data_IF_534104223534
#
_entry.id   IF_534104223534
#
_cell.length_a   1.000
_cell.length_b   1.000
_cell.length_c   1.000
_cell.angle_alpha   90.00
_cell.angle_beta   90.00
_cell.angle_gamma   90.00
#
_symmetry.space_group_name_H-M   'P 1'
#
loop_
_entity.id
_entity.type
_entity.pdbx_description
1 polymer ?
#
# COMPACT_ATOMS: atom_id res chain seq x y z
N UNK A 1 -14.09 -7.96 19.68
CA UNK A 1 -12.62 -7.71 18.90
C UNK A 1 -11.60 -8.12 19.45
N UNK A 2 -10.74 -9.52 19.81
CA UNK A 2 -9.99 -9.93 20.15
C UNK A 2 -8.29 -9.28 20.06
N UNK A 3 -8.58 -8.24 18.51
CA UNK A 3 -7.03 -7.86 17.95
C UNK A 3 -6.99 -6.84 18.08
N UNK A 4 -5.85 -6.19 18.38
CA UNK A 4 -5.43 -4.87 19.19
C UNK A 4 -4.35 -3.70 17.69
N UNK A 5 -4.25 -2.91 17.36
CA UNK A 5 -3.47 -2.56 16.46
C UNK A 5 -2.94 -1.67 16.97
N UNK A 6 -1.07 -1.23 17.05
CA UNK A 6 -0.50 -0.63 17.65
C UNK A 6 0.33 0.21 16.39
N UNK A 7 0.44 1.41 16.38
CA UNK A 7 1.11 2.40 15.34
C UNK A 7 2.43 2.34 15.35
N UNK A 8 3.61 2.33 14.52
CA UNK A 8 4.74 2.42 14.62
C UNK A 8 5.11 3.78 13.94
N UNK A 9 4.56 4.44 12.90
CA UNK A 9 5.08 5.55 12.52
C UNK A 9 3.86 5.49 10.83
N UNK A 10 4.13 7.14 10.55
CA UNK A 10 3.30 7.79 9.66
C UNK A 10 4.19 7.50 8.02
N UNK A 11 3.42 7.59 7.27
CA UNK A 11 4.55 7.75 6.27
C UNK A 11 3.68 8.68 5.30
N UNK A 12 3.69 9.24 4.10
CA UNK A 12 3.20 9.60 2.91
C UNK A 12 2.52 8.46 2.19
N UNK A 13 1.65 8.90 0.95
CA UNK A 13 1.32 8.33 0.20
C UNK A 13 2.24 8.17 -1.15
N UNK A 14 1.74 6.97 -1.54
CA UNK A 14 2.90 6.91 -3.48
C UNK A 14 1.83 6.14 -4.22
N UNK A 15 1.95 6.97 -5.36
CA UNK A 15 1.56 6.00 -6.48
C UNK A 15 2.62 4.88 -6.87
N UNK A 16 2.35 3.34 -6.82
CA UNK A 16 3.32 2.66 -7.45
C UNK A 16 2.48 2.28 -8.90
N UNK A 17 3.51 2.25 -9.84
CA UNK A 17 2.84 1.76 -11.21
C UNK A 17 4.52 1.21 -11.83
N UNK A 18 4.21 0.82 -12.99
CA UNK A 18 5.67 0.51 -14.24
C UNK A 18 6.16 1.85 -14.35
N UNK A 19 7.24 1.51 -15.02
CA UNK A 19 8.21 2.53 -15.68
C UNK A 19 7.39 2.96 -16.81
N UNK A 20 6.58 2.03 -17.59
CA UNK A 20 5.88 2.18 -18.78
C UNK A 20 4.53 2.61 -18.63
N UNK A 21 3.84 3.56 -17.52
CA UNK A 21 3.08 3.54 -17.38
C UNK A 21 2.66 5.21 -17.85
N UNK A 22 1.88 5.20 -19.02
CA UNK A 22 1.85 7.06 -18.98
C UNK A 22 2.17 8.16 -17.73
N UNK A 23 1.89 7.72 -16.61
CA UNK A 23 2.01 8.88 -15.35
C UNK A 23 3.83 9.01 -14.91
N UNK A 24 4.43 7.87 -15.62
CA UNK A 24 6.06 7.48 -15.13
C UNK A 24 6.71 8.56 -15.37
N UNK A 25 7.55 8.65 -14.46
CA UNK A 25 8.46 10.29 -14.67
C UNK A 25 7.83 11.65 -14.29
N UNK A 26 6.70 11.53 -13.35
CA UNK A 26 5.75 12.52 -12.59
C UNK A 26 6.81 12.88 -11.58
N UNK A 27 6.93 13.68 -10.74
CA UNK A 27 7.33 14.82 -9.98
C UNK A 27 6.86 13.93 -8.93
N UNK A 28 4.87 14.10 -9.20
CA UNK A 28 4.21 14.17 -8.43
C UNK A 28 2.59 13.76 -9.23
N UNK A 29 1.93 13.20 -8.49
CA UNK A 29 0.70 12.78 -9.12
C UNK A 29 -0.65 13.25 -8.29
N UNK A 30 -1.26 13.69 -8.91
CA UNK A 30 -2.87 13.83 -8.54
C UNK A 30 -3.69 12.54 -8.45
N UNK A 31 -4.89 12.60 -7.62
CA UNK A 31 -6.06 12.18 -8.15
C UNK A 31 -6.94 12.62 -8.94
N UNK A 32 -6.87 13.36 -9.54
CA UNK A 32 -7.60 13.60 -10.77
C UNK A 32 -6.74 12.79 -12.38
N UNK A 33 -5.66 12.81 -12.40
CA UNK A 33 -4.44 12.18 -12.97
C UNK A 33 -4.93 10.96 -13.23
N UNK A 34 -5.08 10.20 -12.10
CA UNK A 34 -5.56 8.69 -11.73
C UNK A 34 -6.64 7.90 -12.13
N UNK A 35 -7.66 9.32 -12.28
CA UNK A 35 -9.08 8.81 -12.37
C UNK A 35 -9.34 7.46 -13.81
N UNK A 36 -8.94 8.02 -14.78
CA UNK A 36 -8.97 7.19 -16.23
C UNK A 36 -8.24 5.63 -16.23
N UNK A 37 -6.90 5.49 -14.94
CA UNK A 37 -6.72 4.46 -14.87
C UNK A 37 -7.42 3.29 -13.51
N UNK A 38 -6.56 1.93 -13.69
CA UNK A 38 -7.80 0.89 -12.90
C UNK A 38 -6.54 1.30 -11.71
N UNK A 39 -6.97 1.71 -10.61
CA UNK A 39 -6.64 1.07 -9.34
C UNK A 39 -6.70 -0.66 -8.65
N UNK A 40 -5.74 -0.90 -8.24
CA UNK A 40 -5.42 -2.35 -8.00
C UNK A 40 -5.43 -2.72 -6.74
N UNK A 41 -5.96 -3.49 -5.56
CA UNK A 41 -5.76 -3.64 -4.44
C UNK A 41 -6.17 -5.13 -4.22
N UNK A 42 -5.55 -5.16 -2.42
CA UNK A 42 -5.96 -6.72 -2.48
C UNK A 42 -6.81 -7.32 -2.14
N UNK A 43 -7.75 -8.17 -2.91
CA UNK A 43 -8.82 -9.23 -1.77
C UNK A 43 -8.35 -9.03 -0.35
N UNK A 44 -9.46 -8.72 0.29
CA UNK A 44 -9.30 -8.74 1.33
C UNK A 44 -10.71 -9.26 2.30
N UNK A 45 -11.11 -9.83 1.21
CA UNK A 45 -12.43 -10.68 1.88
C UNK A 45 -13.65 -9.86 2.73
N UNK A 46 -14.66 -10.31 3.20
CA UNK A 46 -16.22 -9.63 3.08
C UNK A 46 -16.18 -9.13 4.61
N UNK A 47 -15.20 -10.01 5.94
CA UNK A 47 -15.31 -9.39 6.57
C UNK A 47 -14.35 -8.22 7.28
N UNK A 48 -13.63 -7.54 6.57
CA UNK A 48 -12.90 -6.29 6.78
C UNK A 48 -13.52 -5.28 7.73
N UNK A 49 -13.06 -5.06 8.95
CA UNK A 49 -13.35 -3.79 9.66
C UNK A 49 -12.86 -2.96 9.31
N UNK A 50 -12.98 -1.53 8.37
CA UNK A 50 -12.74 -0.60 7.80
C UNK A 50 -11.51 0.06 9.09
N UNK A 51 -11.16 -0.37 9.88
CA UNK A 51 -10.10 -0.07 10.99
C UNK A 51 -8.91 -0.99 10.26
N UNK A 52 -8.89 -2.23 9.80
CA UNK A 52 -7.68 -2.97 9.03
C UNK A 52 -7.72 -3.29 7.95
N UNK A 53 -8.16 -1.76 6.99
CA UNK A 53 -8.39 -1.72 5.52
C UNK A 53 -6.34 -1.91 5.43
N UNK A 54 -5.51 -2.41 4.29
CA UNK A 54 -4.50 -2.29 3.60
C UNK A 54 -4.53 -1.00 2.90
N UNK A 55 -6.02 -0.06 2.25
CA UNK A 55 -6.20 0.40 1.77
C UNK A 55 -6.31 1.90 2.66
N UNK A 56 -5.13 3.24 1.99
CA UNK A 56 -5.67 3.92 1.72
C UNK A 56 -6.73 4.93 1.57
N UNK A 57 -7.12 5.32 1.45
CA UNK A 57 -9.20 5.44 0.87
C UNK A 57 -9.74 4.88 0.27
N UNK A 58 -10.21 3.53 1.13
CA UNK A 58 -10.80 2.62 0.95
C UNK A 58 -12.04 3.46 0.85
N UNK A 59 -12.42 4.54 1.01
CA UNK A 59 -13.86 5.17 0.84
C UNK A 59 -14.11 5.92 -0.27
N UNK A 60 -13.03 5.86 -1.21
CA UNK A 60 -13.01 6.76 -2.35
C UNK A 60 -13.71 5.76 -3.37
N UNK A 61 -14.65 6.44 -4.11
CA UNK A 61 -14.92 5.64 -5.15
C UNK A 61 -14.37 5.75 -6.42
N UNK A 62 -13.20 4.61 -6.77
CA UNK A 62 -12.56 4.56 -7.57
C UNK A 62 -13.67 4.37 -9.20
N UNK A 63 -13.32 4.42 -10.42
CA UNK A 63 -13.87 4.43 -11.07
C UNK A 63 -13.38 3.05 -12.05
N UNK A 64 -12.27 2.65 -11.46
CA UNK A 64 -11.96 1.18 -11.84
C UNK A 64 -11.47 1.11 -10.91
N UNK A 65 -11.97 -0.17 -10.42
CA UNK A 65 -11.11 -1.20 -9.28
C UNK A 65 -10.77 -2.46 -9.90
N UNK A 66 -9.69 -2.95 -9.30
CA UNK A 66 -9.55 -4.55 -9.54
C UNK A 66 -9.07 -5.14 -8.41
N UNK A 67 -9.48 -6.32 -7.71
CA UNK A 67 -8.95 -6.78 -6.84
C UNK A 67 -8.19 -8.23 -7.09
N UNK A 68 -7.20 -8.38 -6.90
CA UNK A 68 -6.33 -9.73 -6.61
C UNK A 68 -5.72 -10.03 -5.77
N UNK A 69 -5.72 -11.34 -5.58
CA UNK A 69 -5.91 -12.19 -3.58
C UNK A 69 -3.87 -12.86 -3.76
N UNK A 70 -3.06 -12.13 -4.83
CA UNK A 70 -1.83 -12.33 -4.80
C UNK A 70 -0.98 -11.32 -5.48
N UNK A 71 -0.28 -10.69 -5.38
CA UNK A 71 1.14 -9.85 -5.65
C UNK A 71 1.60 -10.12 -7.48
N UNK A 72 1.73 -11.27 -7.07
CA UNK A 72 2.55 -11.84 -8.68
C UNK A 72 1.65 -11.07 -10.25
N UNK A 73 0.00 -11.39 -9.80
CA UNK A 73 -0.99 -10.99 -10.69
C UNK A 73 -1.27 -9.67 -10.68
N UNK A 74 -1.11 -9.70 -9.17
CA UNK A 74 -1.41 -7.67 -9.51
C UNK A 74 -0.46 -6.85 -9.99
N UNK A 75 0.72 -7.24 -10.33
CA UNK A 75 1.87 -6.77 -10.82
C UNK A 75 1.83 -6.89 -12.01
N UNK A 76 1.36 -7.83 -12.62
CA UNK A 76 1.35 -8.74 -13.93
C UNK A 76 -0.27 -7.56 -14.19
N UNK A 77 -0.70 -7.64 -14.09
CA UNK A 77 -2.16 -6.66 -14.64
C UNK A 77 -2.31 -5.06 -14.41
N UNK A 78 -0.89 -4.90 -13.26
CA UNK A 78 -0.42 -3.26 -13.25
C UNK A 78 0.37 -2.89 -14.70
N UNK A 79 1.26 -3.93 -15.22
CA UNK A 79 1.66 -3.86 -16.44
C UNK A 79 0.76 -3.82 -17.67
N UNK A 80 0.15 -4.57 -17.93
CA UNK A 80 -1.01 -4.83 -18.85
C UNK A 80 -2.13 -4.22 -19.20
N UNK A 81 -2.22 -3.07 -18.39
CA UNK A 81 -3.62 -2.54 -17.98
C UNK A 81 -2.87 -0.76 -17.44
N UNK A 82 -2.62 -0.68 -17.72
CA UNK A 82 -1.99 0.77 -17.19
C UNK A 82 -2.37 1.21 -15.92
N UNK A 83 -2.41 -0.26 -15.01
CA UNK A 83 -2.83 0.39 -13.43
C UNK A 83 -1.82 0.49 -12.44
N UNK A 84 -2.34 0.96 -11.55
CA UNK A 84 -1.73 1.40 -10.44
C UNK A 84 -2.32 1.08 -9.03
N UNK A 85 -1.43 1.30 -8.02
CA UNK A 85 -1.73 0.70 -6.50
C UNK A 85 -1.19 2.20 -5.57
N UNK A 86 -1.58 1.67 -4.27
CA UNK A 86 -0.78 2.52 -3.55
C UNK A 86 -0.01 2.19 -2.06
N UNK A 87 0.87 2.81 -1.63
CA UNK A 87 1.81 2.21 -1.46
C UNK A 87 2.38 3.01 -0.20
N UNK A 88 3.36 2.98 0.74
CA UNK A 88 4.33 3.91 1.49
C UNK A 88 5.40 4.94 1.02
N UNK A 89 5.55 3.98 -0.38
CA UNK A 89 7.11 4.44 -1.48
C UNK A 89 8.00 3.32 -0.42
N UNK A 90 8.04 3.23 0.16
CA UNK A 90 9.27 2.17 1.07
C UNK A 90 9.37 0.79 -0.05
N UNK A 91 10.17 0.79 -1.07
CA UNK A 91 10.05 -0.31 -1.93
C UNK A 91 11.53 -0.92 -1.44
N UNK A 92 11.19 -2.10 -2.03
CA UNK A 92 12.43 -3.18 -1.92
C UNK A 92 12.65 -3.57 -3.42
N UNK A 93 13.92 -3.11 -3.60
CA UNK A 93 14.37 -3.55 -5.10
C UNK A 93 14.29 -4.83 -5.54
N UNK A 94 15.14 -5.20 -4.44
CA UNK A 94 15.50 -6.89 -4.82
C UNK A 94 14.10 -7.91 -4.85
N UNK A 95 13.11 -7.43 -4.05
CA UNK A 95 12.15 -7.68 -4.31
C UNK A 95 10.52 -7.77 -5.23
N UNK A 96 11.05 -6.32 -6.12
CA UNK A 96 10.12 -6.14 -7.27
C UNK A 96 11.38 -6.07 -8.32
N UNK A 97 11.66 -5.27 -8.59
CA UNK A 97 12.74 -5.45 -9.98
C UNK A 97 12.79 -3.68 -10.13
N UNK A 98 12.90 -3.42 -10.86
CA UNK A 98 13.54 -2.28 -11.70
C UNK A 98 12.59 -1.78 -12.32
N UNK A 99 11.55 -2.85 -12.83
CA UNK A 99 10.44 -2.20 -13.54
C UNK A 99 9.19 -1.19 -13.36
N UNK A 100 9.20 -0.83 -11.89
CA UNK A 100 8.33 -0.19 -11.07
C UNK A 100 9.17 1.23 -10.50
N UNK A 101 7.86 2.46 -10.39
CA UNK A 101 8.15 3.24 -9.26
C UNK A 101 6.93 3.60 -8.51
N UNK A 102 7.41 4.58 -7.78
CA UNK A 102 6.90 4.52 -6.73
C UNK A 102 6.92 6.31 -6.85
N UNK A 103 5.75 6.75 -7.40
CA UNK A 103 6.28 8.61 -7.31
C UNK A 103 5.22 9.25 -6.20
N UNK A 104 5.24 10.13 -5.25
CA UNK A 104 4.46 10.41 -3.89
C UNK A 104 2.92 11.46 -4.71
N UNK A 105 1.64 11.27 -4.63
CA UNK A 105 0.47 11.24 -4.15
C UNK A 105 0.74 12.51 -4.20
N UNK A 106 -0.17 13.47 -4.62
CA UNK A 106 -0.82 15.20 -4.03
C UNK A 106 -1.51 14.81 -2.87
N UNK A 107 -1.68 14.76 -1.72
CA UNK A 107 -2.84 14.25 -0.56
C UNK A 107 -2.02 14.78 0.69
N UNK A 108 -2.76 15.23 1.82
CA UNK A 108 -2.97 15.34 2.83
C UNK A 108 -2.96 14.45 3.74
N UNK A 109 -3.30 13.46 3.15
CA UNK A 109 -3.47 11.90 4.07
C UNK A 109 -2.48 11.40 4.07
N UNK A 110 -2.22 10.05 5.34
CA UNK A 110 -0.95 9.62 5.83
C UNK A 110 -1.45 8.15 5.69
N UNK A 111 -0.57 7.32 5.33
CA UNK A 111 -0.83 6.24 5.47
C UNK A 111 0.11 5.97 6.92
N UNK A 112 -0.81 4.96 7.77
CA UNK A 112 -0.34 4.45 9.42
C UNK A 112 0.33 3.24 9.17
N UNK A 113 1.49 2.89 9.36
CA UNK A 113 2.09 1.67 9.59
C UNK A 113 2.38 1.25 10.81
N UNK A 114 1.58 0.16 11.14
CA UNK A 114 2.01 -0.42 12.68
C UNK A 114 1.79 -2.00 12.80
N UNK A 115 1.65 -2.63 13.57
CA UNK A 115 1.80 -4.19 13.64
C UNK A 115 0.19 -4.26 14.25
N UNK A 116 -0.23 -5.81 13.89
CA UNK A 116 -1.74 -6.33 14.71
C UNK A 116 -1.92 -7.77 15.83
N UNK A 117 -1.98 -7.61 16.93
CA UNK A 117 -1.67 -9.00 17.85
C UNK A 117 -2.94 -9.03 18.65
N UNK A 118 -2.93 -10.19 19.19
CA UNK A 118 -4.21 -10.69 19.73
C UNK A 118 -3.77 -9.60 21.13
N UNK A 119 -4.96 -9.46 21.81
CA UNK A 119 -4.94 -8.63 23.58
C UNK A 119 -4.44 -9.73 24.19
N UNK A 120 -3.90 -9.18 25.14
CA UNK A 120 -3.11 -9.96 26.54
C UNK A 120 -2.18 -10.89 26.00
N UNK A 121 -1.61 -10.95 24.41
CA UNK A 121 -0.24 -11.53 23.92
C UNK A 121 1.09 -10.83 23.95
N UNK A 122 1.80 -11.95 25.18
CA UNK A 122 3.20 -11.07 24.91
C UNK A 122 3.99 -11.63 23.18
N UNK A 123 4.77 -10.16 23.09
CA UNK A 123 5.69 -10.21 22.15
C UNK A 123 7.18 -10.55 22.33
N UNK A 124 7.43 -12.10 21.74
CA UNK A 124 8.43 -12.33 21.79
C UNK A 124 9.83 -11.42 21.63
N UNK A 125 10.93 -12.32 22.46
CA UNK A 125 11.98 -11.81 21.61
C UNK A 125 12.65 -11.02 20.82
N UNK A 126 12.46 -11.92 20.01
CA UNK A 126 12.39 -11.75 18.71
C UNK A 126 11.82 -10.62 17.80
N UNK A 127 10.77 -10.57 18.18
CA UNK A 127 9.49 -9.93 17.91
C UNK A 127 9.58 -8.66 18.20
N UNK A 128 10.11 -8.39 19.07
CA UNK A 128 10.25 -7.00 19.91
C UNK A 128 11.99 -6.25 18.78
N UNK A 129 12.36 -7.23 18.75
CA UNK A 129 13.50 -6.97 18.17
C UNK A 129 13.49 -6.61 16.83
N UNK A 130 12.44 -7.28 15.71
CA UNK A 130 11.77 -6.92 14.59
C UNK A 130 11.48 -5.62 14.52
N UNK A 131 10.19 -5.39 15.65
CA UNK A 131 9.30 -3.54 15.67
C UNK A 131 10.07 -2.57 15.48
N UNK A 132 11.34 -2.83 16.23
CA UNK A 132 12.55 -1.93 16.51
C UNK A 132 13.21 -0.93 14.82
N UNK A 133 13.59 -2.53 14.60
CA UNK A 133 14.03 -2.63 12.87
C UNK A 133 13.19 -1.39 12.93
N UNK A 134 11.78 -2.14 12.10
CA UNK A 134 10.85 -1.49 11.30
C UNK A 134 10.47 0.01 11.78
N UNK A 135 10.37 0.23 12.73
CA UNK A 135 10.80 1.68 13.63
C UNK A 135 11.97 2.35 13.19
N UNK A 136 12.71 2.12 12.14
CA UNK A 136 14.27 2.28 11.78
C UNK A 136 13.65 2.90 10.26
N UNK A 137 12.73 2.99 9.56
CA UNK A 137 12.18 3.07 8.73
C UNK A 137 10.97 4.32 8.44
N UNK A 138 10.57 5.03 10.12
CA UNK A 138 9.87 6.46 10.06
C UNK A 138 10.89 7.50 9.74
#
# INVERSE_FOLDING_TARGET
NDLEFTELFQCDVYVYLSNHHPLAGRDKITFEELVDYPCLSFEQGDKNSFYFAEEVFSTLQYKQMIKADDRATMLNLMVGMNGYTLCSGIICEELNGDGYSAIPLETDEKMTIGYIKRKGMHISHIGKSYIEILRGYA
#
